data_IF_255725391264
#
_entry.id   IF_255725391264
#
_cell.length_a   1.000
_cell.length_b   1.000
_cell.length_c   1.000
_cell.angle_alpha   90.00
_cell.angle_beta   90.00
_cell.angle_gamma   90.00
#
_symmetry.space_group_name_H-M   'P 1'
#
loop_
_entity.id
_entity.type
_entity.pdbx_description
1 polymer ?
#
# COMPACT_ATOMS: atom_id res chain seq x y z
N UNK A 1 -16.29 -33.07 6.33
CA UNK A 1 -14.93 -32.11 5.90
C UNK A 1 -14.37 -31.69 4.03
N UNK A 2 -15.15 -32.64 3.65
CA UNK A 2 -14.33 -32.53 2.29
C UNK A 2 -15.58 -31.52 1.10
N UNK A 3 -16.43 -31.29 1.74
CA UNK A 3 -17.17 -30.20 0.79
C UNK A 3 -16.45 -28.83 0.62
N UNK A 4 -15.78 -28.30 1.95
CA UNK A 4 -15.30 -26.98 1.89
C UNK A 4 -14.36 -27.27 1.22
N UNK A 5 -13.34 -28.24 0.90
CA UNK A 5 -12.18 -27.51 -0.11
C UNK A 5 -12.70 -27.59 -1.75
N UNK A 6 -13.82 -28.19 -1.82
CA UNK A 6 -14.50 -28.31 -3.81
C UNK A 6 -14.56 -26.98 -3.98
N UNK A 7 -15.43 -26.24 -3.12
CA UNK A 7 -16.09 -24.40 -3.05
C UNK A 7 -14.46 -23.61 -3.58
N UNK A 8 -13.20 -24.01 -2.76
CA UNK A 8 -11.88 -22.90 -2.48
C UNK A 8 -11.43 -23.73 -3.91
N UNK A 9 -11.03 -24.34 -4.23
CA UNK A 9 -10.13 -24.65 -5.63
C UNK A 9 -10.71 -23.57 -6.57
N UNK A 10 -12.24 -23.38 -7.40
CA UNK A 10 -12.67 -22.79 -8.49
C UNK A 10 -11.85 -21.08 -8.23
N UNK A 11 -12.60 -20.86 -6.80
CA UNK A 11 -12.39 -19.53 -6.05
C UNK A 11 -10.64 -19.23 -6.38
N UNK A 12 -9.67 -20.25 -6.09
CA UNK A 12 -8.11 -19.70 -6.34
C UNK A 12 -7.60 -19.74 -7.73
N UNK A 13 -8.47 -20.38 -8.62
CA UNK A 13 -7.98 -20.48 -9.82
C UNK A 13 -8.62 -19.13 -10.71
N UNK A 14 -9.84 -18.82 -9.87
CA UNK A 14 -10.07 -17.46 -11.15
C UNK A 14 -9.41 -16.29 -10.27
N UNK A 15 -8.63 -16.17 -8.96
CA UNK A 15 -7.89 -15.26 -8.61
C UNK A 15 -6.22 -15.40 -9.73
N UNK A 16 -5.67 -16.63 -9.76
CA UNK A 16 -4.97 -16.54 -10.14
C UNK A 16 -4.80 -16.04 -12.05
N UNK A 17 -5.99 -16.40 -12.56
CA UNK A 17 -6.21 -16.29 -13.95
C UNK A 17 -6.79 -14.56 -14.53
N UNK A 18 -7.01 -13.85 -13.15
CA UNK A 18 -7.45 -12.21 -12.91
C UNK A 18 -5.32 -11.41 -12.93
N UNK A 19 -4.98 -11.97 -12.71
CA UNK A 19 -3.08 -11.39 -11.94
C UNK A 19 -2.18 -11.58 -13.43
N UNK A 20 -2.87 -11.84 -14.69
CA UNK A 20 -1.58 -12.26 -16.02
C UNK A 20 -2.21 -11.28 -17.15
N UNK A 21 -3.71 -10.24 -16.71
CA UNK A 21 -4.17 -9.69 -18.06
C UNK A 21 -3.41 -8.06 -18.20
N UNK A 22 -2.00 -7.59 -17.69
CA UNK A 22 -1.09 -6.55 -18.52
C UNK A 22 0.09 -6.43 -18.52
N UNK A 23 0.48 -7.03 -19.79
CA UNK A 23 1.76 -6.67 -20.31
C UNK A 23 1.32 -6.14 -21.60
N UNK A 24 1.46 -4.41 -21.18
CA UNK A 24 1.67 -3.71 -22.25
C UNK A 24 3.16 -3.81 -22.48
N UNK A 25 3.72 -4.08 -24.13
CA UNK A 25 5.02 -4.11 -24.18
C UNK A 25 5.40 -2.33 -24.95
N UNK A 26 5.69 -1.60 -24.14
CA UNK A 26 5.38 -0.63 -24.98
C UNK A 26 7.16 -0.15 -25.86
N UNK A 27 6.95 0.08 -26.80
CA UNK A 27 8.02 -0.23 -27.72
C UNK A 27 9.14 1.24 -27.15
N UNK A 28 10.34 1.27 -27.32
CA UNK A 28 10.94 2.19 -26.85
C UNK A 28 11.11 2.87 -27.84
N UNK A 29 11.23 4.50 -27.61
CA UNK A 29 11.82 4.97 -28.40
C UNK A 29 13.80 5.27 -28.80
N UNK A 30 14.08 5.45 -29.42
CA UNK A 30 15.66 5.64 -30.11
C UNK A 30 15.85 6.85 -29.74
N UNK A 31 17.26 6.58 -29.61
CA UNK A 31 17.80 8.24 -29.19
C UNK A 31 18.30 8.90 -29.82
N UNK A 32 17.31 10.59 -29.82
CA UNK A 32 17.36 11.16 -30.23
C UNK A 32 17.83 12.91 -29.11
N UNK A 33 19.32 13.37 -29.84
CA UNK A 33 19.69 13.89 -29.35
C UNK A 33 19.26 15.32 -28.57
N UNK A 34 19.56 15.49 -27.32
CA UNK A 34 20.05 17.14 -27.04
C UNK A 34 18.63 17.90 -27.13
N UNK A 35 17.87 17.71 -27.17
CA UNK A 35 16.27 18.45 -26.02
C UNK A 35 15.96 17.53 -25.24
N UNK A 36 16.08 18.64 -24.18
CA UNK A 36 15.52 18.34 -22.51
C UNK A 36 14.12 19.17 -22.72
N UNK A 37 13.12 17.98 -23.37
CA UNK A 37 12.10 18.18 -23.72
C UNK A 37 11.14 18.76 -22.13
N UNK A 38 10.35 19.24 -22.16
CA UNK A 38 9.47 19.57 -20.72
C UNK A 38 8.96 18.08 -20.29
N UNK A 39 8.68 17.52 -21.09
CA UNK A 39 8.35 16.08 -20.96
C UNK A 39 9.13 15.39 -20.31
N UNK A 40 10.60 15.16 -20.49
CA UNK A 40 11.72 14.76 -19.68
C UNK A 40 11.71 15.54 -18.30
N UNK A 41 11.21 16.88 -18.14
CA UNK A 41 11.38 17.35 -16.88
C UNK A 41 10.68 17.31 -16.13
N UNK A 42 9.14 17.12 -16.70
CA UNK A 42 7.92 16.66 -16.20
C UNK A 42 7.67 15.21 -15.77
N UNK A 43 8.71 14.04 -16.34
CA UNK A 43 8.93 12.68 -15.69
C UNK A 43 9.84 12.76 -14.79
N UNK A 44 10.79 13.31 -14.80
CA UNK A 44 12.00 13.53 -13.24
C UNK A 44 11.01 14.17 -11.97
N UNK A 45 9.93 14.99 -12.00
CA UNK A 45 9.40 15.41 -11.29
C UNK A 45 8.35 14.56 -10.35
N UNK A 46 8.15 14.02 -11.33
CA UNK A 46 7.22 12.47 -11.07
C UNK A 46 7.78 11.25 -10.46
N UNK A 47 9.08 11.11 -10.78
CA UNK A 47 9.91 10.31 -10.61
C UNK A 47 10.18 10.98 -8.75
N UNK A 48 10.62 11.52 -8.63
CA UNK A 48 10.59 12.57 -7.04
C UNK A 48 9.67 13.03 -6.33
N UNK A 49 8.05 13.07 -6.86
CA UNK A 49 7.02 13.01 -6.44
C UNK A 49 6.99 11.26 -5.37
N UNK A 50 6.50 10.38 -6.26
CA UNK A 50 7.03 8.87 -5.96
C UNK A 50 7.90 8.59 -4.99
N UNK A 51 9.44 9.39 -5.00
CA UNK A 51 10.00 9.32 -3.76
C UNK A 51 9.54 9.42 -2.54
N UNK A 52 8.75 10.77 -2.60
CA UNK A 52 8.61 11.59 -1.60
C UNK A 52 7.49 10.72 -1.11
N UNK A 53 6.54 10.14 -1.55
CA UNK A 53 5.23 9.65 -1.24
C UNK A 53 6.13 8.39 -0.37
N UNK A 54 6.86 7.58 -0.78
CA UNK A 54 7.33 6.31 -0.14
C UNK A 54 8.56 6.86 1.06
N UNK A 55 8.55 7.46 1.36
CA UNK A 55 9.31 8.51 2.40
C UNK A 55 8.41 8.65 3.40
N UNK A 56 7.38 9.39 2.80
CA UNK A 56 6.19 9.53 3.48
C UNK A 56 5.69 8.55 4.65
N UNK A 57 5.29 7.51 3.95
CA UNK A 57 4.72 5.95 4.31
C UNK A 57 6.26 5.42 5.23
N UNK A 58 7.53 5.28 4.80
CA UNK A 58 8.35 4.69 5.53
C UNK A 58 8.34 5.73 6.87
N UNK A 59 8.49 7.44 7.09
CA UNK A 59 8.55 8.24 8.46
C UNK A 59 7.34 7.99 9.05
N UNK A 60 6.49 7.05 8.75
CA UNK A 60 5.39 6.64 10.23
C UNK A 60 6.16 6.03 11.41
N UNK A 61 6.37 6.37 12.33
CA UNK A 61 6.94 5.49 13.51
C UNK A 61 6.43 4.13 13.19
N UNK A 62 5.23 3.82 13.27
CA UNK A 62 4.68 2.38 13.33
C UNK A 62 5.59 1.52 12.30
N UNK A 63 5.61 1.54 10.99
CA UNK A 63 6.18 1.37 9.87
C UNK A 63 8.13 1.22 10.11
N UNK A 64 8.67 1.99 11.03
CA UNK A 64 10.13 2.37 11.29
C UNK A 64 10.35 1.17 12.76
N UNK A 65 9.26 1.42 13.62
CA UNK A 65 9.78 0.74 14.87
C UNK A 65 9.37 -0.84 14.45
N UNK A 66 8.58 -1.55 13.44
CA UNK A 66 8.41 -2.81 12.79
C UNK A 66 9.80 -2.99 12.27
N UNK A 67 9.51 -1.97 11.08
CA UNK A 67 11.30 -2.25 10.17
C UNK A 67 12.28 -2.73 11.33
N UNK A 68 13.01 -2.00 12.27
CA UNK A 68 13.46 -1.98 13.70
C UNK A 68 13.55 -3.34 14.53
N UNK A 69 12.06 -3.51 14.42
CA UNK A 69 11.85 -5.11 14.70
C UNK A 69 11.93 -6.49 13.87
N UNK A 70 12.10 -6.10 12.65
CA UNK A 70 12.98 -7.07 11.71
C UNK A 70 14.07 -7.59 11.85
N UNK A 71 14.90 -6.04 12.29
CA UNK A 71 16.59 -6.36 12.58
C UNK A 71 16.78 -5.07 11.48
N UNK A 72 16.20 -4.37 10.51
CA UNK A 72 16.02 -3.64 9.08
C UNK A 72 17.15 -2.46 9.95
N UNK A 73 17.98 -2.10 9.20
CA UNK A 73 18.77 -0.41 9.81
C UNK A 73 17.86 0.74 8.48
N UNK A 74 17.26 1.42 9.21
CA UNK A 74 16.61 2.30 8.49
C UNK A 74 17.46 3.53 7.73
N UNK A 75 18.94 3.40 8.11
CA UNK A 75 19.62 4.18 7.21
C UNK A 75 20.01 3.44 5.38
N UNK A 76 19.89 1.89 5.85
CA UNK A 76 19.90 1.52 4.63
C UNK A 76 18.82 1.58 3.71
N UNK A 77 17.73 1.39 4.30
CA UNK A 77 16.20 2.00 3.59
C UNK A 77 16.21 2.74 2.87
N UNK A 78 16.47 4.21 3.80
CA UNK A 78 17.07 5.30 3.28
C UNK A 78 17.37 5.37 1.85
N UNK A 79 18.72 5.20 1.80
CA UNK A 79 20.00 4.69 1.02
C UNK A 79 19.18 4.00 -0.08
N UNK A 80 18.76 2.90 -0.01
CA UNK A 80 17.86 2.00 -1.17
C UNK A 80 16.82 2.71 -1.79
N UNK A 81 15.70 3.87 -0.61
CA UNK A 81 14.49 4.45 -1.58
C UNK A 81 15.45 5.89 -2.53
N UNK A 82 16.36 6.36 -1.92
CA UNK A 82 17.57 7.12 -2.88
C UNK A 82 18.15 6.18 -4.56
N UNK A 83 18.62 5.27 -3.86
CA UNK A 83 18.88 4.73 -5.37
C UNK A 83 18.05 3.96 -6.51
N UNK A 84 16.47 3.92 -6.11
CA UNK A 84 15.31 3.54 -6.73
C UNK A 84 15.77 4.50 -8.71
N UNK A 85 15.46 3.58 -9.20
CA UNK A 85 14.96 4.17 -10.42
C UNK A 85 14.16 4.70 -10.58
N UNK A 86 13.15 5.86 -10.89
CA UNK A 86 12.20 6.54 -11.33
C UNK A 86 10.47 5.49 -11.92
N UNK A 87 10.98 4.95 -12.36
CA UNK A 87 9.90 3.72 -12.56
C UNK A 87 9.60 2.53 -11.57
N UNK A 88 10.93 2.15 -10.72
CA UNK A 88 10.35 1.14 -9.43
C UNK A 88 10.02 2.33 -8.26
N UNK A 89 10.22 3.50 -7.98
CA UNK A 89 9.31 3.84 -7.56
C UNK A 89 8.29 3.99 -7.81
N UNK A 90 7.48 4.58 -8.89
CA UNK A 90 6.35 4.80 -9.01
C UNK A 90 5.61 3.10 -9.13
N UNK A 91 6.09 2.08 -9.17
CA UNK A 91 5.41 1.01 -8.80
C UNK A 91 5.48 0.61 -7.33
N UNK A 92 6.31 1.35 -6.92
CA UNK A 92 6.65 0.75 -5.35
C UNK A 92 5.33 1.55 -4.46
N UNK A 93 5.59 3.02 -5.49
CA UNK A 93 4.28 4.02 -4.89
C UNK A 93 2.89 3.25 -4.81
N UNK A 94 2.87 2.79 -5.93
CA UNK A 94 1.47 2.39 -6.77
C UNK A 94 0.82 0.79 -5.56
N UNK A 95 2.57 0.19 -5.11
CA UNK A 95 1.66 -0.56 -4.08
C UNK A 95 1.56 -0.50 -2.78
N UNK A 96 2.48 0.91 -2.43
CA UNK A 96 2.48 1.29 -0.62
C UNK A 96 0.73 1.62 -0.83
N UNK A 97 0.25 2.41 -1.50
CA UNK A 97 -1.05 3.14 -2.05
C UNK A 97 -1.98 2.08 -1.79
N UNK A 98 -2.41 0.97 -2.81
CA UNK A 98 -3.13 -0.35 -2.25
C UNK A 98 -2.68 -1.14 -1.08
N UNK A 99 -1.73 -1.00 -0.33
CA UNK A 99 -1.86 -1.68 1.46
C UNK A 99 -2.69 -0.69 2.21
N UNK A 100 -3.57 -1.56 2.61
CA UNK A 100 -5.02 -0.47 3.52
C UNK A 100 -3.62 0.33 4.69
N UNK A 101 -3.34 0.81 4.70
CA UNK A 101 -2.51 2.06 5.62
C UNK A 101 -3.35 2.68 6.52
N UNK A 102 -4.49 2.09 7.31
CA UNK A 102 -5.50 1.71 8.33
C UNK A 102 -5.85 0.85 8.96
N UNK A 103 -4.81 -0.36 8.90
CA UNK A 103 -4.81 -1.43 9.99
C UNK A 103 -4.06 -1.17 11.05
N UNK A 104 -3.83 0.10 11.38
CA UNK A 104 -2.85 0.42 12.76
C UNK A 104 -4.44 -0.36 13.93
N UNK A 105 -3.40 -0.39 15.00
CA UNK A 105 -4.70 -1.03 16.49
C UNK A 105 -5.10 0.44 16.39
N UNK A 106 -5.15 2.12 16.18
CA UNK A 106 -6.26 2.38 16.60
C UNK A 106 -7.32 2.47 15.28
N UNK A 107 -6.79 2.12 14.38
CA UNK A 107 -7.89 1.79 13.00
C UNK A 107 -8.98 0.17 13.70
N UNK A 108 -8.35 -0.76 14.11
CA UNK A 108 -9.05 -1.90 14.48
C UNK A 108 -9.77 -1.32 15.97
N UNK A 109 -9.08 -0.70 16.60
CA UNK A 109 -9.71 -0.09 17.78
C UNK A 109 -10.94 0.83 17.84
N UNK A 110 -10.99 1.58 16.50
CA UNK A 110 -12.09 2.79 15.82
C UNK A 110 -13.23 1.84 15.84
N UNK A 111 -12.95 0.43 14.88
CA UNK A 111 -14.19 -0.35 14.78
C UNK A 111 -14.72 -0.90 15.39
N UNK A 112 -14.58 -1.35 16.34
CA UNK A 112 -14.35 -2.02 17.72
C UNK A 112 -14.96 -0.78 18.35
N UNK A 113 -15.01 0.36 18.55
CA UNK A 113 -15.85 1.13 19.53
C UNK A 113 -16.88 1.49 18.40
N UNK A 114 -17.05 1.89 17.36
CA UNK A 114 -17.91 1.77 16.66
C UNK A 114 -19.37 0.91 16.24
N UNK A 115 -18.56 -0.40 16.64
CA UNK A 115 -19.77 -1.48 16.53
C UNK A 115 -20.01 -1.22 17.97
N UNK A 116 -19.60 -1.52 18.76
CA UNK A 116 -20.02 -1.50 20.10
C UNK A 116 -20.65 -0.51 21.02
N UNK A 117 -20.51 0.86 19.61
CA UNK A 117 -21.65 1.93 19.90
C UNK A 117 -22.56 1.92 19.51
N UNK A 118 -22.53 1.58 18.53
CA UNK A 118 -23.94 0.91 17.52
C UNK A 118 -25.02 -0.40 18.05
N UNK A 119 -24.46 -1.28 18.77
CA UNK A 119 -25.51 -2.58 19.45
C UNK A 119 -25.58 -0.99 20.75
N UNK A 120 -25.03 -0.49 21.30
CA UNK A 120 -25.39 0.30 22.66
C UNK A 120 -26.72 1.03 22.22
N UNK A 121 -26.64 1.69 21.33
CA UNK A 121 -27.93 2.26 20.80
C UNK A 121 -29.17 1.47 20.50
N UNK A 122 -29.07 0.38 20.08
CA UNK A 122 -29.54 -1.04 19.59
C UNK A 122 -30.31 -1.43 20.85
N UNK A 123 -29.84 -1.24 21.89
CA UNK A 123 -29.94 -1.90 23.25
C UNK A 123 -29.98 -3.42 23.24
N UNK A 124 -28.56 -3.64 22.21
CA UNK A 124 -28.46 -5.25 22.52
C UNK A 124 -26.98 -4.82 23.73
N UNK A 125 -26.44 -4.32 23.87
CA UNK A 125 -25.22 -4.08 24.48
C UNK A 125 -25.50 -2.68 25.68
N UNK A 126 -25.03 -2.43 26.87
CA UNK A 126 -24.95 -1.90 27.60
C UNK A 126 -23.22 -1.34 27.89
N UNK A 127 -22.86 -0.49 27.03
CA UNK A 127 -21.26 -0.75 27.35
C UNK A 127 -21.12 0.89 27.46
N UNK A 128 -22.04 1.88 26.72
CA UNK A 128 -21.60 3.31 27.13
C UNK A 128 -22.49 3.85 27.91
N UNK A 129 -22.42 4.65 29.04
CA UNK A 129 -23.31 5.61 29.96
C UNK A 129 -24.12 6.12 29.41
N UNK A 130 -24.00 6.97 28.16
CA UNK A 130 -24.10 8.46 27.59
C UNK A 130 -24.88 8.10 26.33
N UNK A 131 -25.34 6.75 25.83
CA UNK A 131 -26.22 6.16 24.87
C UNK A 131 -27.82 6.21 25.49
N UNK A 132 -28.26 6.90 26.46
CA UNK A 132 -29.27 6.37 27.43
C UNK A 132 -29.99 7.56 27.62
#
# INVERSE_FOLDING_TARGET
MKTLRRFLSPLLILALVLGTASVSVSAAPLPAGDLVSTQAALSAERGDADRERIHEILSRTEVQDQLIAQGVDLAEVDARVAALSDEEARQMAEQLEQLPAGASVVGALLVVFIVLLVTDILGLTNVFPFTR
#
